data_IF_262454545407
#
_entry.id   IF_262454545407
#
_cell.length_a   1.000
_cell.length_b   1.000
_cell.length_c   1.000
_cell.angle_alpha   90.00
_cell.angle_beta   90.00
_cell.angle_gamma   90.00
#
_symmetry.space_group_name_H-M   'P 1'
#
loop_
_entity.id
_entity.type
_entity.pdbx_description
1 polymer ?
#
# COMPACT_ATOMS: atom_id res chain seq x y z
N UNK A 1 -39.61 47.22 0.62
CA UNK A 1 -39.03 46.31 1.86
C UNK A 1 -38.96 45.03 1.11
N UNK A 2 -37.80 44.46 -0.11
CA UNK A 2 -37.35 43.09 -0.69
C UNK A 2 -37.62 41.84 0.13
N UNK A 3 -38.52 41.14 0.12
CA UNK A 3 -38.14 40.03 0.81
C UNK A 3 -37.55 39.31 -0.36
N UNK A 4 -36.46 38.17 0.43
CA UNK A 4 -35.78 37.72 -0.18
C UNK A 4 -36.14 35.99 0.07
N UNK A 5 -37.01 35.20 -0.75
CA UNK A 5 -37.65 33.94 -0.51
C UNK A 5 -36.38 33.01 -0.42
N UNK A 6 -35.81 32.13 0.16
CA UNK A 6 -35.06 31.47 0.07
C UNK A 6 -35.50 30.18 -0.13
N UNK A 7 -35.10 29.05 -0.89
CA UNK A 7 -35.92 27.60 -1.09
C UNK A 7 -35.04 27.12 -0.29
N UNK A 8 -35.52 26.52 0.60
CA UNK A 8 -34.40 25.09 1.76
C UNK A 8 -35.72 24.09 0.78
N UNK A 9 -34.70 23.33 0.60
CA UNK A 9 -34.91 21.34 0.52
C UNK A 9 -34.87 20.89 1.79
N UNK A 10 -35.48 20.39 2.28
CA UNK A 10 -35.08 19.28 3.26
C UNK A 10 -35.11 17.63 2.28
N UNK A 11 -33.83 17.03 2.51
CA UNK A 11 -33.32 15.66 1.68
C UNK A 11 -33.84 14.61 2.60
N UNK A 12 -34.88 14.16 2.86
CA UNK A 12 -35.73 12.61 3.38
C UNK A 12 -34.43 11.69 3.30
N UNK A 13 -33.77 11.20 4.48
CA UNK A 13 -32.74 10.19 4.41
C UNK A 13 -32.99 9.54 5.70
N UNK A 14 -32.83 8.31 5.87
CA UNK A 14 -32.47 7.55 6.89
C UNK A 14 -30.65 7.04 6.80
N UNK A 15 -30.53 7.73 8.16
CA UNK A 15 -28.99 7.52 8.35
C UNK A 15 -29.25 6.13 8.87
N UNK A 16 -28.27 5.25 8.32
CA UNK A 16 -27.57 4.05 8.92
C UNK A 16 -26.46 4.20 9.45
N UNK A 17 -26.56 3.36 10.27
CA UNK A 17 -25.05 2.96 11.06
C UNK A 17 -23.79 2.51 9.84
N UNK A 18 -22.69 3.44 10.20
CA UNK A 18 -21.57 2.70 9.43
C UNK A 18 -21.10 1.75 9.98
N UNK A 19 -21.33 0.31 8.41
CA UNK A 19 -20.85 -1.14 8.83
C UNK A 19 -19.27 -0.49 9.29
N UNK A 20 -19.17 -2.17 10.26
CA UNK A 20 -16.83 -1.38 10.39
C UNK A 20 -16.42 -1.71 9.21
N UNK A 21 -15.45 -0.48 9.51
CA UNK A 21 -14.85 0.26 8.67
C UNK A 21 -13.62 -0.76 7.63
N UNK A 22 -13.65 -2.30 8.37
CA UNK A 22 -12.78 -2.71 7.75
C UNK A 22 -13.40 -4.24 8.15
N UNK A 23 -13.18 -5.51 7.20
CA UNK A 23 -13.68 -6.84 7.30
C UNK A 23 -13.05 -7.39 8.55
N UNK A 24 -11.58 -7.14 9.26
CA UNK A 24 -11.91 -7.83 10.36
C UNK A 24 -10.91 -6.78 11.17
N UNK A 25 -11.45 -6.12 12.13
CA UNK A 25 -10.69 -5.26 13.13
C UNK A 25 -9.74 -5.32 13.85
N UNK A 26 -9.48 -6.81 14.20
CA UNK A 26 -8.90 -6.95 15.64
C UNK A 26 -7.80 -7.98 14.65
N UNK A 27 -7.57 -7.93 13.87
CA UNK A 27 -6.55 -9.02 12.90
C UNK A 27 -5.29 -8.03 12.82
N UNK A 28 -4.48 -8.86 13.49
CA UNK A 28 -2.72 -8.46 13.67
C UNK A 28 -2.36 -8.83 12.37
N UNK A 29 -1.39 -7.62 11.41
CA UNK A 29 -0.82 -7.67 10.36
C UNK A 29 0.92 -7.58 10.81
N UNK A 30 1.00 -8.08 11.99
CA UNK A 30 2.50 -7.64 12.76
C UNK A 30 3.63 -8.87 11.93
N UNK A 31 4.57 -8.69 12.72
CA UNK A 31 5.91 -9.98 12.49
C UNK A 31 5.11 -10.93 12.89
N UNK A 32 5.02 -12.31 12.60
CA UNK A 32 4.45 -13.39 13.52
C UNK A 32 5.10 -15.00 12.25
N UNK A 33 5.44 -15.85 13.15
CA UNK A 33 6.25 -16.65 12.49
C UNK A 33 6.86 -16.67 11.27
N UNK A 34 8.15 -15.48 11.46
CA UNK A 34 9.04 -15.25 10.24
C UNK A 34 8.23 -14.99 9.65
N UNK A 35 7.25 -14.19 9.17
CA UNK A 35 6.35 -13.32 8.10
C UNK A 35 5.95 -11.96 8.30
N UNK A 36 6.16 -11.46 7.44
CA UNK A 36 5.98 -9.57 7.70
C UNK A 36 4.52 -9.83 6.78
N UNK A 37 3.27 -9.13 7.38
CA UNK A 37 2.32 -8.72 6.42
C UNK A 37 1.65 -10.30 6.30
N UNK A 38 1.75 -11.06 6.92
CA UNK A 38 1.59 -12.69 6.67
C UNK A 38 2.18 -13.30 5.58
N UNK A 39 2.88 -12.59 4.59
CA UNK A 39 3.21 -13.22 3.28
C UNK A 39 4.89 -13.75 3.32
N UNK A 40 4.90 -15.34 2.85
CA UNK A 40 6.29 -15.17 2.64
C UNK A 40 7.41 -14.70 2.15
N UNK A 41 8.61 -14.73 1.98
CA UNK A 41 9.39 -14.09 1.10
C UNK A 41 9.44 -14.49 -0.33
N UNK A 42 9.70 -15.85 -0.41
CA UNK A 42 9.02 -16.48 -1.72
C UNK A 42 7.54 -15.97 -2.74
N UNK A 43 6.63 -15.38 -1.85
CA UNK A 43 5.66 -15.08 -2.35
C UNK A 43 6.03 -13.93 -2.93
N UNK A 44 6.74 -12.99 -1.82
CA UNK A 44 7.28 -11.72 -2.45
C UNK A 44 7.92 -11.59 -3.80
N UNK A 45 8.94 -12.73 -4.02
CA UNK A 45 9.62 -12.96 -4.67
C UNK A 45 8.86 -13.00 -6.35
N UNK A 46 8.09 -13.83 -6.13
CA UNK A 46 7.20 -14.52 -7.41
C UNK A 46 6.45 -13.43 -7.72
N UNK A 47 5.83 -12.80 -6.87
CA UNK A 47 4.84 -11.36 -7.04
C UNK A 47 5.60 -10.83 -7.47
N UNK A 48 6.93 -9.92 -7.13
CA UNK A 48 7.71 -8.84 -7.73
C UNK A 48 8.47 -9.57 -9.28
N UNK A 49 8.08 -11.01 -9.63
CA UNK A 49 9.06 -11.55 -10.72
C UNK A 49 10.91 -11.23 -10.38
N UNK A 50 10.88 -11.02 -9.02
CA UNK A 50 12.51 -11.40 -8.83
C UNK A 50 12.80 -13.12 -8.88
N UNK A 51 14.20 -12.93 -8.43
CA UNK A 51 14.97 -14.09 -8.36
C UNK A 51 15.67 -14.55 -7.16
N UNK A 52 15.42 -13.59 -6.45
CA UNK A 52 16.43 -13.78 -5.35
C UNK A 52 15.95 -12.12 -4.46
N UNK A 53 15.49 -12.65 -2.89
CA UNK A 53 15.05 -11.70 -2.14
C UNK A 53 15.82 -11.69 -0.71
N UNK A 54 16.38 -10.73 -0.25
CA UNK A 54 17.00 -10.95 1.00
C UNK A 54 16.52 -10.05 1.89
N UNK A 55 15.88 -10.32 2.87
CA UNK A 55 15.28 -9.19 4.29
C UNK A 55 16.10 -8.80 5.39
N UNK A 56 16.93 -8.29 5.37
CA UNK A 56 18.05 -7.32 6.13
C UNK A 56 17.33 -7.07 7.12
N UNK A 57 15.97 -6.62 6.95
CA UNK A 57 15.26 -6.03 8.69
C UNK A 57 14.08 -7.05 8.81
N UNK A 58 14.02 -7.03 9.94
CA UNK A 58 12.39 -7.99 10.23
C UNK A 58 12.06 -7.16 11.63
N UNK A 59 10.67 -6.95 11.79
CA UNK A 59 9.97 -6.37 13.22
C UNK A 59 8.60 -5.82 12.71
N UNK A 60 8.69 -4.47 12.90
CA UNK A 60 7.20 -3.88 13.26
C UNK A 60 7.02 -3.27 11.58
N UNK A 61 8.36 -3.04 11.30
CA UNK A 61 9.04 -2.73 9.62
C UNK A 61 9.73 -3.92 9.27
N UNK A 62 9.45 -4.90 7.85
CA UNK A 62 9.97 -5.37 7.14
C UNK A 62 11.23 -4.88 6.01
N UNK A 63 12.22 -4.87 5.98
CA UNK A 63 12.79 -4.21 4.89
C UNK A 63 13.27 -5.44 3.68
N UNK A 64 13.10 -5.19 2.33
CA UNK A 64 13.24 -6.39 1.37
C UNK A 64 14.55 -6.25 0.28
N UNK A 65 14.93 -6.80 0.10
CA UNK A 65 16.07 -5.99 -1.47
C UNK A 65 16.20 -6.98 -2.19
N UNK A 66 15.47 -7.00 -3.19
CA UNK A 66 14.94 -7.90 -4.29
C UNK A 66 16.00 -7.95 -5.73
N UNK A 67 16.13 -8.95 -6.49
CA UNK A 67 16.71 -8.94 -7.81
C UNK A 67 16.20 -9.66 -8.66
N UNK A 68 16.04 -8.78 -9.61
CA UNK A 68 15.48 -8.79 -11.04
C UNK A 68 16.73 -8.77 -12.17
N UNK A 69 16.49 -10.13 -12.80
CA UNK A 69 17.70 -10.76 -13.45
C UNK A 69 17.22 -9.86 -14.96
N UNK A 70 18.55 -9.34 -15.56
CA UNK A 70 19.08 -9.45 -17.33
C UNK A 70 18.12 -9.90 -17.98
N UNK A 71 16.78 -9.66 -18.76
CA UNK A 71 16.27 -10.46 -19.86
C UNK A 71 17.50 -10.48 -21.02
N UNK A 72 17.59 -11.64 -21.57
CA UNK A 72 18.84 -12.25 -22.37
C UNK A 72 18.27 -11.81 -23.95
N UNK A 73 18.98 -11.28 -24.57
CA UNK A 73 18.06 -10.76 -26.11
C UNK A 73 18.98 -9.68 -26.48
N UNK A 74 18.37 -8.99 -28.03
CA UNK A 74 19.11 -7.52 -28.48
C UNK A 74 17.65 -6.39 -27.43
N UNK A 75 18.73 -5.75 -26.60
CA UNK A 75 18.01 -5.23 -25.89
C UNK A 75 18.00 -5.07 -24.11
N UNK A 76 19.02 -5.91 -23.95
CA UNK A 76 19.14 -6.68 -22.53
C UNK A 76 19.31 -5.40 -21.27
N UNK A 77 17.90 -4.93 -20.69
CA UNK A 77 18.09 -4.55 -19.52
C UNK A 77 19.26 -4.66 -18.68
N UNK A 78 19.77 -3.96 -17.75
CA UNK A 78 20.33 -4.41 -16.68
C UNK A 78 19.42 -4.64 -15.56
N UNK A 79 20.17 -5.64 -14.83
CA UNK A 79 19.36 -6.26 -13.68
C UNK A 79 19.07 -5.14 -12.96
N UNK A 80 17.51 -5.63 -12.51
CA UNK A 80 16.28 -4.52 -11.56
C UNK A 80 16.82 -4.77 -10.06
N UNK A 81 17.44 -3.29 -9.30
CA UNK A 81 17.52 -3.64 -7.62
C UNK A 81 15.78 -3.26 -7.48
N UNK A 82 15.12 -4.14 -6.45
CA UNK A 82 13.69 -3.04 -5.85
C UNK A 82 14.11 -3.23 -4.58
N UNK A 83 13.48 -2.37 -3.71
CA UNK A 83 13.38 -1.90 -2.60
C UNK A 83 12.21 -1.72 -2.12
N UNK A 84 11.95 -3.29 -1.11
CA UNK A 84 10.72 -3.18 -0.57
C UNK A 84 10.59 -2.90 1.18
N UNK A 85 9.51 -2.03 1.63
CA UNK A 85 9.22 -2.41 2.71
C UNK A 85 7.59 -2.39 3.07
N UNK A 86 7.75 -3.66 3.83
CA UNK A 86 6.31 -3.60 4.83
C UNK A 86 5.99 -2.87 6.48
N UNK A 87 5.03 -2.62 6.34
CA UNK A 87 5.28 -1.76 8.16
C UNK A 87 3.50 -2.11 8.48
N UNK A 88 3.56 -2.39 9.53
CA UNK A 88 2.29 -2.21 10.53
C UNK A 88 2.47 -1.36 11.73
N UNK A 89 1.51 -0.66 11.68
CA UNK A 89 1.23 -0.29 12.82
C UNK A 89 -0.04 -0.32 13.56
N UNK A 90 -0.25 -0.68 14.80
CA UNK A 90 -1.22 -1.39 15.59
C UNK A 90 -2.21 -0.15 15.78
N UNK A 91 -1.89 0.79 16.00
CA UNK A 91 -2.74 2.33 15.68
C UNK A 91 -2.50 3.41 14.86
N UNK A 92 -2.92 4.03 14.56
CA UNK A 92 -2.77 4.98 13.76
C UNK A 92 -4.30 5.44 12.80
N UNK A 93 -4.31 5.93 11.95
CA UNK A 93 -5.25 6.52 11.00
C UNK A 93 -4.89 6.24 9.59
N UNK A 94 -5.53 6.05 9.02
CA UNK A 94 -5.44 5.89 7.50
C UNK A 94 -5.51 7.72 6.92
N UNK A 95 -6.09 8.72 6.96
CA UNK A 95 -6.06 9.86 7.03
C UNK A 95 -4.81 10.73 7.50
N UNK A 96 -4.09 10.10 8.73
CA UNK A 96 -2.76 11.00 9.29
C UNK A 96 -1.68 10.35 7.58
N UNK A 97 -1.51 8.65 7.62
CA UNK A 97 -0.81 8.06 7.03
C UNK A 97 -0.92 9.18 5.21
N UNK A 98 -2.23 9.11 4.84
CA UNK A 98 -2.48 10.29 3.72
C UNK A 98 -1.55 11.45 3.41
N UNK A 99 -2.09 12.30 4.76
CA UNK A 99 -1.66 13.76 4.87
C UNK A 99 -0.11 13.89 4.91
N UNK A 100 0.81 12.79 5.83
CA UNK A 100 1.92 12.57 5.65
C UNK A 100 2.87 12.34 4.29
N UNK A 101 2.00 11.71 3.38
CA UNK A 101 2.50 11.10 2.44
C UNK A 101 2.24 12.73 0.91
N UNK A 102 0.93 13.07 0.88
CA UNK A 102 1.02 14.76 0.63
C UNK A 102 2.35 15.43 1.04
N UNK A 103 2.20 15.63 2.74
CA UNK A 103 3.09 16.56 2.62
C UNK A 103 4.86 16.23 2.21
N UNK A 104 5.05 15.02 1.92
CA UNK A 104 6.27 14.88 1.03
C UNK A 104 6.35 14.61 0.07
N UNK A 105 5.27 15.35 -0.56
CA UNK A 105 4.34 15.54 -2.20
C UNK A 105 4.62 14.55 -2.97
N UNK A 106 4.09 13.43 -2.39
CA UNK A 106 3.57 12.48 -3.51
C UNK A 106 2.41 12.16 -3.92
N UNK A 107 2.01 12.27 -4.94
CA UNK A 107 0.84 11.85 -5.54
C UNK A 107 0.10 10.66 -5.24
N UNK A 108 -1.27 11.53 -4.61
CA UNK A 108 -2.39 10.35 -4.13
C UNK A 108 -3.62 9.93 -4.80
N UNK A 109 -3.79 8.13 -5.04
CA UNK A 109 -4.74 8.39 -5.55
C UNK A 109 -5.44 7.26 -4.39
N UNK A 110 -6.86 7.57 -4.31
CA UNK A 110 -7.41 7.09 -3.24
C UNK A 110 -8.18 5.92 -4.22
N UNK A 111 -8.34 4.70 -3.34
CA UNK A 111 -8.78 2.97 -3.71
C UNK A 111 -9.71 2.54 -2.51
N UNK A 112 -10.37 1.22 -3.12
CA UNK A 112 -10.50 0.46 -2.12
C UNK A 112 -9.81 -0.83 -2.35
N UNK A 113 -9.12 -1.59 -1.62
CA UNK A 113 -8.45 -2.92 -2.18
C UNK A 113 -9.07 -4.02 -0.55
N UNK A 114 -9.56 -4.67 -0.97
CA UNK A 114 -9.98 -5.92 -0.42
C UNK A 114 -10.68 -5.51 0.89
N UNK A 115 -11.99 -4.17 0.05
CA UNK A 115 -12.67 -3.98 0.80
C UNK A 115 -12.14 -2.90 1.94
N UNK A 116 -10.90 -2.82 1.94
CA UNK A 116 -10.99 -2.11 3.03
C UNK A 116 -10.33 -0.68 2.16
N UNK A 117 -10.50 0.77 2.74
CA UNK A 117 -10.25 1.82 2.70
C UNK A 117 -8.95 1.97 2.13
N UNK A 118 -8.14 2.43 0.99
CA UNK A 118 -7.04 2.44 1.01
C UNK A 118 -6.34 3.58 0.24
N UNK A 119 -5.29 4.34 0.40
CA UNK A 119 -5.21 5.04 -0.99
C UNK A 119 -3.47 4.35 -1.66
N UNK A 120 -2.90 4.94 -2.29
CA UNK A 120 -1.73 4.77 -3.24
C UNK A 120 -0.87 6.33 -3.49
N UNK A 121 0.85 6.33 -3.18
CA UNK A 121 1.21 7.74 -2.93
C UNK A 121 2.53 7.20 -4.02
N UNK A 122 2.59 7.53 -5.00
CA UNK A 122 3.90 7.69 -5.80
C UNK A 122 4.40 9.23 -5.44
N UNK A 123 5.70 8.77 -5.44
CA UNK A 123 6.91 9.77 -5.51
C UNK A 123 8.29 9.27 -5.99
N UNK A 124 8.44 9.87 -7.22
CA UNK A 124 10.00 8.90 -7.79
C UNK A 124 10.57 9.82 -7.85
N UNK A 125 11.66 9.56 -6.69
CA UNK A 125 12.94 10.58 -6.55
C UNK A 125 13.89 9.89 -6.54
N UNK A 126 14.34 8.01 -6.65
CA UNK A 126 15.78 8.03 -7.12
C UNK A 126 15.35 6.57 -7.81
N UNK A 127 14.23 6.34 -8.65
CA UNK A 127 13.65 6.08 -9.43
C UNK A 127 12.16 6.13 -9.23
N UNK A 128 10.97 4.99 -9.50
CA UNK A 128 9.90 4.84 -9.97
C UNK A 128 9.46 4.36 -8.26
N UNK A 129 8.58 4.62 -7.44
CA UNK A 129 8.49 4.64 -6.11
C UNK A 129 7.18 4.95 -6.08
N UNK A 130 6.30 3.97 -5.13
CA UNK A 130 5.01 3.58 -4.75
C UNK A 130 4.40 3.37 -3.70
N UNK A 131 3.85 3.84 -2.62
CA UNK A 131 3.04 3.29 -1.53
C UNK A 131 2.21 2.52 -1.85
N UNK A 132 1.22 1.94 -1.50
CA UNK A 132 0.04 1.13 -1.50
C UNK A 132 -0.48 1.18 0.40
N UNK A 133 -1.18 1.89 0.77
CA UNK A 133 -1.48 2.06 2.18
C UNK A 133 -3.19 1.62 2.87
N UNK A 134 -3.50 0.85 3.48
CA UNK A 134 -4.56 0.52 3.92
C UNK A 134 -5.36 0.65 5.20
N UNK A 135 -6.61 0.96 5.60
CA UNK A 135 -6.58 0.61 7.15
C UNK A 135 -6.88 -0.66 7.39
N UNK A 136 -6.57 -0.48 8.91
CA UNK A 136 -6.31 -2.40 9.52
C UNK A 136 -7.06 -2.47 10.58
N UNK A 137 -7.84 -1.54 10.84
CA UNK A 137 -8.41 -1.93 12.39
C UNK A 137 -8.43 -0.71 13.01
N UNK A 138 -7.98 -0.47 13.99
CA UNK A 138 -7.47 0.41 15.02
C UNK A 138 -6.28 0.95 14.43
N UNK A 139 -5.55 0.28 12.74
CA UNK A 139 -4.08 0.61 12.75
C UNK A 139 -4.57 1.21 10.95
N UNK A 140 -2.71 0.65 10.77
CA UNK A 140 -2.62 1.24 8.94
C UNK A 140 -1.78 0.03 8.92
N UNK A 141 -1.52 -0.51 7.43
CA UNK A 141 -0.73 -1.71 6.77
C UNK A 141 -0.28 -0.83 5.59
N UNK A 142 1.06 -0.88 5.18
CA UNK A 142 1.66 -0.36 4.00
C UNK A 142 2.71 -0.97 3.61
N UNK A 143 2.61 -1.18 2.01
CA UNK A 143 3.76 -1.90 1.28
C UNK A 143 4.15 -0.16 0.51
N UNK A 144 5.83 -0.54 0.47
CA UNK A 144 6.16 0.52 -0.35
C UNK A 144 6.81 0.06 -1.17
N UNK A 145 7.39 0.16 -2.58
CA UNK A 145 7.86 -0.42 -3.46
C UNK A 145 8.65 0.58 -3.86
N UNK A 146 10.12 0.50 -4.98
CA UNK A 146 11.15 1.66 -5.35
C UNK A 146 11.82 0.73 -6.02
N UNK A 147 12.06 0.83 -7.69
CA UNK A 147 12.77 0.11 -8.44
C UNK A 147 14.02 1.28 -8.90
N UNK A 148 15.21 1.36 -7.83
CA UNK A 148 16.12 2.36 -8.06
C UNK A 148 16.91 2.00 -9.69
N UNK A 149 16.59 3.82 -9.74
CA UNK A 149 17.02 4.02 -11.19
C UNK A 149 16.01 3.55 -12.25
N UNK A 150 15.47 3.25 -12.18
CA UNK A 150 13.87 3.18 -13.59
C UNK A 150 12.81 3.80 -13.09
N UNK A 151 12.15 4.34 -14.22
CA UNK A 151 11.20 5.80 -14.22
C UNK A 151 10.17 5.31 -15.12
N UNK A 152 10.43 4.08 -15.78
CA UNK A 152 9.05 3.38 -16.71
C UNK A 152 8.31 2.26 -16.20
N UNK A 153 8.50 2.22 -14.87
CA UNK A 153 7.83 0.91 -14.49
C UNK A 153 6.84 1.62 -13.44
N UNK A 154 5.74 0.44 -13.35
CA UNK A 154 4.71 0.98 -12.31
C UNK A 154 4.57 0.51 -10.99
N UNK A 155 5.34 0.88 -10.28
CA UNK A 155 5.46 0.90 -8.71
C UNK A 155 4.52 0.02 -7.92
N UNK A 156 3.28 1.52 -8.40
CA UNK A 156 2.01 1.41 -7.33
C UNK A 156 1.07 0.15 -8.00
N UNK A 157 0.97 -0.44 -9.00
CA UNK A 157 0.37 -1.96 -9.41
C UNK A 157 1.43 -2.88 -8.46
N UNK A 158 2.51 -2.66 -7.99
CA UNK A 158 2.93 -3.87 -7.18
C UNK A 158 2.86 -3.89 -5.73
N UNK A 159 3.13 -2.33 -5.23
CA UNK A 159 2.40 -2.07 -3.84
C UNK A 159 1.04 -2.66 -3.61
N UNK A 160 -0.02 -2.41 -4.73
CA UNK A 160 -1.42 -2.40 -4.54
C UNK A 160 -1.62 -4.15 -4.43
N UNK A 161 -0.77 -4.87 -5.26
CA UNK A 161 -0.51 -6.26 -5.10
C UNK A 161 -0.21 -7.00 -4.05
N UNK A 162 0.79 -6.52 -3.27
CA UNK A 162 1.41 -7.06 -2.39
C UNK A 162 0.61 -6.83 -1.08
N UNK A 163 -0.10 -5.50 -1.20
CA UNK A 163 -1.02 -5.30 -0.34
C UNK A 163 -2.31 -5.79 -0.14
N UNK A 164 -2.82 -6.37 -1.02
CA UNK A 164 -4.00 -6.99 -1.48
C UNK A 164 -3.71 -8.32 -1.10
N UNK A 165 -2.72 -9.16 -1.55
CA UNK A 165 -2.21 -10.50 -0.68
C UNK A 165 -2.15 -10.50 0.70
N UNK A 166 -1.50 -9.37 1.06
CA UNK A 166 -1.72 -9.21 2.69
C UNK A 166 -3.41 -9.25 3.11
N UNK A 167 -4.04 -8.06 3.18
CA UNK A 167 -5.44 -7.94 3.20
C UNK A 167 -6.18 -9.70 3.01
N UNK A 168 -5.88 -10.44 2.12
CA UNK A 168 -6.19 -11.68 1.48
C UNK A 168 -6.00 -13.20 2.52
N UNK A 169 -4.65 -12.86 2.42
CA UNK A 169 -3.83 -13.64 3.78
C UNK A 169 -4.95 -14.32 4.74
N UNK A 170 -4.95 -15.71 4.39
CA UNK A 170 -5.96 -16.29 5.82
C UNK A 170 -7.66 -15.55 5.91
N UNK A 171 -8.46 -15.69 4.73
CA UNK A 171 -10.01 -15.78 4.71
C UNK A 171 -9.99 -17.39 4.72
#
# INVERSE_FOLDING_TARGET
>A
MVAISGCSQTVEGTARRAGPAVPDPERSFGYVDDRCGLLEDSSIEEMLGAQNVVRPYSGAVCQYVLERDVKPGPGAEPGTMIDVVYSWFESGSLERERALAAERGAQITDKDIERHQAFLARRDTNGAACSATAAAGSGVVSWWVQYRGKTDVDSCTDAEKLLAATLSSEM
#
